data_IF_047140696956
#
_entry.id   IF_047140696956
#
_cell.length_a   1.000
_cell.length_b   1.000
_cell.length_c   1.000
_cell.angle_alpha   90.00
_cell.angle_beta   90.00
_cell.angle_gamma   90.00
#
_symmetry.space_group_name_H-M   'P 1'
#
loop_
_entity.id
_entity.type
_entity.pdbx_description
1 polymer ?
#
# COMPACT_ATOMS: atom_id res chain seq x y z
N UNK A 1 -1.61 6.38 -10.09
CA UNK A 1 -2.51 5.31 -9.08
C UNK A 1 -2.69 5.12 -7.58
N UNK A 2 -1.51 4.98 -6.81
CA UNK A 2 -1.39 4.88 -6.11
C UNK A 2 -2.25 5.97 -4.80
N UNK A 3 -2.44 5.70 -3.57
CA UNK A 3 -3.37 6.65 -3.16
C UNK A 3 -3.51 6.49 -1.46
N UNK A 4 -2.68 5.40 -0.78
CA UNK A 4 -2.46 5.51 -0.04
C UNK A 4 -0.90 4.08 0.33
N UNK A 5 -0.15 4.22 1.25
CA UNK A 5 0.86 3.58 2.17
C UNK A 5 0.85 2.89 3.26
N UNK A 6 1.20 1.99 3.83
CA UNK A 6 1.69 1.82 5.10
C UNK A 6 2.63 0.43 5.03
N UNK A 7 3.48 0.45 6.55
CA UNK A 7 4.52 -0.52 6.92
C UNK A 7 3.29 -0.88 8.22
N UNK A 8 3.70 -2.65 8.01
CA UNK A 8 3.53 -3.39 8.87
C UNK A 8 2.28 -3.42 8.68
N UNK A 9 1.79 -3.24 10.20
CA UNK A 9 0.04 -2.95 10.78
C UNK A 9 -0.48 -2.11 9.65
N UNK A 10 0.04 -1.20 9.38
CA UNK A 10 -0.85 -0.01 8.74
C UNK A 10 -1.50 0.79 9.34
N UNK A 11 -2.81 1.42 8.80
CA UNK A 11 -3.72 2.02 9.77
C UNK A 11 -4.41 0.84 10.79
N UNK A 12 -4.38 -0.42 10.52
CA UNK A 12 -5.27 -1.48 11.58
C UNK A 12 -4.11 -1.17 12.88
N UNK A 13 -3.35 -0.37 12.77
CA UNK A 13 -2.28 -0.37 14.05
C UNK A 13 -2.97 1.38 14.45
N UNK A 14 -3.76 1.76 14.34
CA UNK A 14 -4.54 3.43 14.94
C UNK A 14 -5.15 2.36 15.57
N UNK A 15 -5.93 1.40 15.43
CA UNK A 15 -7.18 0.87 15.95
C UNK A 15 -7.24 -0.35 17.18
N UNK A 16 -5.84 -0.41 17.39
CA UNK A 16 -4.99 -1.26 18.32
C UNK A 16 -4.34 -0.58 19.57
N UNK A 17 -4.78 -0.84 21.04
CA UNK A 17 -3.49 -0.53 21.95
C UNK A 17 -2.47 -0.23 21.94
N UNK A 18 -1.30 0.30 22.14
CA UNK A 18 0.18 0.18 22.29
C UNK A 18 0.67 -0.93 22.69
N UNK A 19 -0.34 -0.87 24.54
CA UNK A 19 0.03 -2.10 25.21
C UNK A 19 0.12 -3.23 24.72
N UNK A 20 -0.71 -3.69 23.29
CA UNK A 20 -0.97 -5.00 22.54
C UNK A 20 -0.80 -5.43 21.24
N UNK A 21 0.26 -3.64 20.75
CA UNK A 21 0.39 -3.56 19.27
C UNK A 21 2.48 -3.49 20.00
N UNK A 22 2.46 -3.23 20.79
CA UNK A 22 3.97 -3.02 20.57
C UNK A 22 5.13 -4.58 19.93
N UNK A 23 6.19 -4.43 19.47
CA UNK A 23 7.23 -5.65 19.03
C UNK A 23 7.93 -5.41 20.21
N UNK A 24 8.05 -6.74 20.94
CA UNK A 24 8.66 -6.94 22.02
C UNK A 24 10.07 -7.51 21.58
N UNK A 25 10.89 -6.95 22.15
CA UNK A 25 12.35 -7.87 21.38
C UNK A 25 12.81 -8.94 22.49
N UNK A 26 12.77 -9.86 22.16
CA UNK A 26 13.47 -11.16 22.16
C UNK A 26 14.79 -12.14 21.70
N UNK A 27 15.20 -13.14 22.50
CA UNK A 27 16.19 -13.57 21.97
C UNK A 27 15.63 -14.86 20.98
N UNK A 28 15.75 -14.70 20.06
CA UNK A 28 15.17 -15.99 18.78
C UNK A 28 15.55 -17.44 19.11
N UNK A 29 15.36 -18.08 18.72
CA UNK A 29 15.78 -19.55 18.51
C UNK A 29 16.75 -20.40 18.38
N UNK A 30 17.62 -19.17 17.51
CA UNK A 30 18.63 -19.03 17.00
C UNK A 30 19.97 -18.17 18.13
N UNK A 31 19.71 -18.08 18.69
CA UNK A 31 20.22 -17.09 19.72
C UNK A 31 20.22 -15.16 19.18
N UNK A 32 19.92 -15.04 17.71
CA UNK A 32 19.55 -13.85 17.46
C UNK A 32 19.01 -13.05 18.15
N UNK A 33 18.98 -11.84 18.14
CA UNK A 33 17.82 -10.71 18.78
C UNK A 33 17.09 -10.32 17.96
N UNK A 34 15.27 -10.05 18.11
CA UNK A 34 14.27 -9.83 16.91
C UNK A 34 13.40 -9.44 17.86
N UNK A 35 12.26 -9.29 17.15
CA UNK A 35 10.74 -9.07 17.88
C UNK A 35 10.32 -10.16 18.05
N UNK A 36 9.31 -10.22 18.71
CA UNK A 36 8.56 -11.43 19.16
C UNK A 36 7.10 -10.99 18.04
N UNK A 37 6.91 -10.00 17.30
CA UNK A 37 5.91 -9.91 16.54
C UNK A 37 6.40 -9.13 15.60
N UNK A 38 5.78 -9.02 14.35
CA UNK A 38 5.93 -7.93 13.25
C UNK A 38 5.36 -6.69 12.49
N UNK A 39 4.59 -5.87 13.95
CA UNK A 39 3.54 -5.18 13.81
C UNK A 39 4.33 -3.83 13.14
N UNK A 40 5.66 -3.37 13.23
CA UNK A 40 6.39 -1.95 12.96
C UNK A 40 6.49 -2.31 11.17
N UNK A 41 6.40 -4.02 10.98
CA UNK A 41 6.90 -4.44 9.66
C UNK A 41 8.29 -4.34 9.25
N UNK A 42 8.68 -4.33 10.10
CA UNK A 42 10.64 -4.33 9.52
C UNK A 42 11.20 -2.81 9.79
N UNK A 43 10.39 -1.73 10.49
CA UNK A 43 10.83 -0.54 10.53
C UNK A 43 10.01 0.19 11.65
N UNK A 44 10.76 0.57 12.53
CA UNK A 44 10.82 1.48 13.91
C UNK A 44 11.40 2.80 14.11
N UNK A 45 10.69 3.73 14.51
CA UNK A 45 11.32 5.25 14.14
C UNK A 45 12.11 5.42 13.12
N UNK A 46 11.51 4.44 11.63
CA UNK A 46 12.16 4.96 10.91
C UNK A 46 13.26 3.93 10.01
N UNK A 47 13.86 3.75 11.04
CA UNK A 47 15.02 2.65 10.51
C UNK A 47 14.71 0.99 10.60
N UNK A 48 15.65 0.21 9.87
CA UNK A 48 15.24 -1.23 10.04
C UNK A 48 15.44 -1.63 11.76
N UNK A 49 14.66 -2.76 11.89
CA UNK A 49 15.01 -3.35 13.12
C UNK A 49 15.44 -4.79 12.71
N UNK A 50 15.81 -5.35 11.35
CA UNK A 50 16.25 -6.42 11.54
C UNK A 50 14.90 -7.99 11.27
N UNK A 51 13.85 -7.76 11.18
CA UNK A 51 12.76 -8.08 11.13
C UNK A 51 12.14 -7.48 9.18
N UNK A 52 11.78 -8.47 8.56
CA UNK A 52 11.07 -8.84 7.53
C UNK A 52 10.57 -7.24 7.24
N UNK A 53 10.60 -6.59 6.24
CA UNK A 53 9.93 -5.52 6.12
C UNK A 53 8.24 -5.77 4.98
N UNK A 54 7.78 -5.30 5.95
CA UNK A 54 6.16 -5.84 5.08
C UNK A 54 5.70 -4.00 5.21
N UNK A 55 5.67 -3.77 3.34
CA UNK A 55 4.01 -2.30 3.29
C UNK A 55 3.14 -2.83 2.45
N UNK A 56 2.40 -2.16 2.07
CA UNK A 56 0.50 -2.35 1.72
C UNK A 56 0.58 -0.80 0.53
N UNK A 57 0.22 -0.83 -0.62
CA UNK A 57 0.32 0.13 -1.38
C UNK A 57 -1.41 -0.19 -2.39
N UNK A 58 -2.21 1.25 -1.45
CA UNK A 58 -3.82 1.30 -2.32
C UNK A 58 -3.91 1.93 -3.75
N UNK A 59 -4.22 1.45 -4.73
CA UNK A 59 -4.07 1.84 -5.80
C UNK A 59 -5.54 2.03 -5.81
N UNK A 60 -6.05 3.18 -6.34
CA UNK A 60 -7.37 3.33 -6.97
C UNK A 60 -7.28 3.14 -8.65
N UNK A 61 -8.61 2.54 -8.46
CA UNK A 61 -9.18 1.92 -9.86
C UNK A 61 -8.87 3.14 -11.13
N UNK A 62 -8.11 2.69 -12.51
CA UNK A 62 -8.07 3.62 -13.36
C UNK A 62 -9.17 4.75 -13.56
N UNK A 63 -9.18 5.38 -13.87
CA UNK A 63 -9.91 6.97 -14.19
C UNK A 63 -10.64 6.66 -15.53
N UNK A 64 -10.84 5.63 -16.53
CA UNK A 64 -10.90 5.49 -17.68
C UNK A 64 -11.41 3.95 -17.82
N UNK A 65 -12.87 3.71 -18.05
CA UNK A 65 -13.18 2.44 -17.56
C UNK A 65 -14.25 2.48 -19.08
N UNK A 66 -14.77 0.90 -19.63
CA UNK A 66 -15.43 1.55 -20.91
C UNK A 66 -16.73 1.64 -20.43
N UNK A 67 -17.08 1.96 -19.60
CA UNK A 67 -18.56 2.79 -19.50
C UNK A 67 -18.43 4.23 -19.60
N UNK A 68 -19.41 4.67 -20.33
CA UNK A 68 -19.59 6.26 -20.54
C UNK A 68 -19.88 6.87 -19.01
N UNK A 69 -19.24 8.40 -18.82
CA UNK A 69 -19.23 8.87 -17.52
C UNK A 69 -19.49 10.45 -17.54
N UNK A 70 -20.19 10.96 -16.64
CA UNK A 70 -20.30 12.22 -17.00
C UNK A 70 -19.18 13.35 -16.48
N UNK A 71 -19.11 14.03 -17.93
CA UNK A 71 -17.84 15.43 -17.27
C UNK A 71 -18.38 16.53 -18.03
N UNK A 72 -17.53 17.13 -17.69
CA UNK A 72 -17.81 18.51 -18.78
C UNK A 72 -16.60 19.02 -19.61
N UNK A 73 -16.63 19.78 -20.73
CA UNK A 73 -15.52 20.11 -21.10
C UNK A 73 -15.24 21.35 -20.06
N UNK A 74 -13.80 21.86 -20.88
CA UNK A 74 -13.14 23.04 -20.06
C UNK A 74 -14.03 24.48 -20.10
N UNK A 75 -15.23 24.51 -20.90
CA UNK A 75 -15.84 25.64 -21.14
C UNK A 75 -17.00 25.67 -20.36
N UNK A 76 -17.23 24.25 -19.06
CA UNK A 76 -18.06 24.10 -18.52
C UNK A 76 -19.76 23.36 -19.12
N UNK A 77 -19.71 23.20 -20.59
CA UNK A 77 -20.84 22.29 -21.10
C UNK A 77 -20.49 20.98 -20.67
N UNK A 78 -21.56 20.23 -20.31
CA UNK A 78 -21.96 19.03 -19.97
C UNK A 78 -21.57 18.14 -21.34
N UNK A 79 -21.17 17.27 -21.19
CA UNK A 79 -20.53 15.90 -21.70
C UNK A 79 -20.57 14.66 -21.32
N UNK A 80 -20.24 14.01 -22.28
CA UNK A 80 -20.00 12.14 -22.03
C UNK A 80 -18.84 11.65 -22.27
N UNK A 81 -17.91 11.17 -21.13
CA UNK A 81 -16.75 10.84 -21.55
C UNK A 81 -16.95 9.43 -21.83
N UNK A 82 -16.76 8.63 -23.11
CA UNK A 82 -16.46 7.40 -23.66
C UNK A 82 -14.94 7.23 -24.21
N UNK A 83 -14.39 6.64 -23.65
CA UNK A 83 -13.23 6.12 -23.88
C UNK A 83 -12.98 4.84 -23.77
N UNK A 84 -12.69 4.54 -25.39
CA UNK A 84 -12.73 2.75 -25.64
C UNK A 84 -11.13 1.96 -25.08
N UNK A 85 -10.21 2.84 -24.49
CA UNK A 85 -8.88 2.76 -24.75
C UNK A 85 -8.24 1.55 -23.73
N UNK A 86 -8.84 1.52 -22.53
CA UNK A 86 -8.10 0.52 -21.28
C UNK A 86 -9.34 -0.61 -20.86
N UNK A 87 -9.22 -1.83 -21.29
CA UNK A 87 -9.73 -3.10 -20.68
C UNK A 87 -9.42 -3.39 -19.93
N UNK A 88 -8.71 -2.85 -18.91
CA UNK A 88 -8.23 -3.28 -17.53
C UNK A 88 -8.99 -2.20 -16.53
N UNK A 89 -10.36 -2.73 -15.92
CA UNK A 89 -10.80 -2.40 -14.86
C UNK A 89 -9.88 -2.14 -13.16
N UNK A 90 -8.47 -3.35 -13.70
CA UNK A 90 -7.82 -3.38 -12.43
C UNK A 90 -6.15 -3.19 -12.92
N UNK A 91 -5.38 -2.67 -12.07
CA UNK A 91 -4.38 -2.38 -12.20
C UNK A 91 -3.15 -3.17 -11.67
N UNK A 92 -3.83 -3.69 -10.25
CA UNK A 92 -2.99 -4.32 -9.10
C UNK A 92 -2.31 -5.63 -9.70
N UNK A 93 -2.52 -6.44 -10.67
CA UNK A 93 -1.60 -7.59 -11.33
C UNK A 93 -0.41 -6.77 -12.06
N UNK A 94 -0.44 -5.53 -12.79
CA UNK A 94 0.84 -4.95 -13.11
C UNK A 94 1.19 -3.99 -12.50
N UNK A 95 0.83 -3.64 -11.00
CA UNK A 95 1.48 -3.03 -10.18
C UNK A 95 2.80 -3.91 -9.38
N UNK A 96 2.41 -4.85 -9.22
CA UNK A 96 3.18 -6.02 -8.13
C UNK A 96 4.50 -6.18 -8.86
N UNK A 97 4.93 -5.89 -10.17
CA UNK A 97 6.47 -5.96 -10.44
C UNK A 97 6.93 -4.72 -10.34
N UNK A 98 6.22 -3.72 -10.49
CA UNK A 98 6.87 -2.31 -10.40
C UNK A 98 7.09 -2.12 -9.11
N UNK A 99 6.41 -2.43 -7.88
CA UNK A 99 6.16 -2.16 -6.94
C UNK A 99 7.87 -2.92 -5.80
N UNK A 100 8.01 -4.46 -6.41
CA UNK A 100 9.06 -5.00 -6.06
C UNK A 100 10.21 -4.54 -6.37
N UNK A 101 10.45 -3.39 -7.27
CA UNK A 101 11.41 -3.04 -8.00
C UNK A 101 11.78 -1.81 -6.96
N UNK A 102 11.34 -1.00 -6.65
CA UNK A 102 10.92 0.00 -5.75
C UNK A 102 11.77 -0.06 -4.55
N UNK A 103 11.58 -0.80 -3.41
CA UNK A 103 12.78 -1.28 -2.24
C UNK A 103 13.85 -1.74 -2.49
N UNK A 104 14.15 -1.79 -3.70
CA UNK A 104 15.47 -2.52 -4.32
C UNK A 104 16.56 -1.11 -5.30
N UNK A 105 15.88 -0.06 -4.83
CA UNK A 105 16.10 1.26 -5.35
C UNK A 105 16.95 2.31 -4.01
#
# INVERSE_FOLDING_TARGET
ATKAFEIGSGFRGTEVPGSRHNDAFIVKPDGSMGTKTNWSGGVQGGITNGEDIYFRLGFKSPATISQAQETVQYDGTPGTLAARGRHDPCVVPRAVPIVERWPLL
#
